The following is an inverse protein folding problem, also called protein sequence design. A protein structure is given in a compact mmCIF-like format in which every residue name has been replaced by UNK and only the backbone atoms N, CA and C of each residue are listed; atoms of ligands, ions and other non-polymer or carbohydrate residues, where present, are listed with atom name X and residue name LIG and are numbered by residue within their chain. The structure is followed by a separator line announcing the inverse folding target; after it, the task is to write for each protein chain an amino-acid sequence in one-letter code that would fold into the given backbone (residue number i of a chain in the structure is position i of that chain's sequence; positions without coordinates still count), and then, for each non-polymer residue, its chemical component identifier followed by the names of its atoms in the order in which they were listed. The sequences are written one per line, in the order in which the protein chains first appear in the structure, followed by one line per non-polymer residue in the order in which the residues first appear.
data_IF_678983850873
#
_entry.id   IF_678983850873
#
_cell.length_a   1.000
_cell.length_b   1.000
_cell.length_c   1.000
_cell.angle_alpha   90.00
_cell.angle_beta   90.00
_cell.angle_gamma   90.00
#
_symmetry.space_group_name_H-M   'P 1'
#
loop_
_entity.id
_entity.type
_entity.pdbx_description
1 polymer ?
#
# COMPACT_ATOMS: atom_id res chain seq x y z
N UNK A 1 -23.44 31.19 14.96
CA UNK A 1 -22.79 30.23 15.34
C UNK A 1 -23.40 28.61 14.92
N UNK A 2 -24.10 28.46 14.49
CA UNK A 2 -24.80 27.26 13.84
C UNK A 2 -24.39 26.86 12.67
N UNK A 3 -24.27 27.98 11.94
CA UNK A 3 -23.93 27.99 10.59
C UNK A 3 -22.16 27.41 9.91
N UNK A 4 -21.46 28.13 11.12
CA UNK A 4 -20.37 27.26 11.15
C UNK A 4 -20.13 26.06 11.20
N UNK A 5 -20.55 25.87 12.16
CA UNK A 5 -20.44 24.23 12.90
C UNK A 5 -21.19 23.32 11.94
N UNK A 6 -22.51 23.34 10.99
CA UNK A 6 -23.20 23.17 9.90
C UNK A 6 -22.18 23.17 8.86
N UNK A 7 -21.23 24.02 8.39
CA UNK A 7 -20.21 24.17 7.59
C UNK A 7 -19.04 23.27 7.64
N UNK A 8 -18.57 22.87 9.26
CA UNK A 8 -17.43 22.25 9.35
C UNK A 8 -17.93 20.88 9.65
N UNK A 9 -19.10 20.44 9.56
CA UNK A 9 -19.45 19.14 9.81
C UNK A 9 -20.13 18.76 8.25
N UNK A 10 -20.26 19.37 7.52
CA UNK A 10 -20.48 19.06 5.77
C UNK A 10 -19.03 19.15 5.29
N UNK A 11 -18.15 19.90 5.59
CA UNK A 11 -17.10 20.09 5.30
C UNK A 11 -16.02 18.52 5.87
N UNK A 12 -15.96 18.26 6.69
CA UNK A 12 -15.91 17.03 7.22
C UNK A 12 -16.25 15.98 6.64
N UNK A 13 -18.13 15.92 6.65
CA UNK A 13 -18.93 14.94 6.23
C UNK A 13 -18.38 14.56 4.53
N UNK A 14 -17.96 15.85 3.66
CA UNK A 14 -17.50 15.65 1.96
C UNK A 14 -16.27 15.36 1.42
N UNK A 15 -15.56 15.63 2.80
CA UNK A 15 -13.75 15.32 2.44
C UNK A 15 -13.06 14.93 3.54
N UNK A 16 -13.82 14.27 4.38
CA UNK A 16 -13.57 13.27 5.33
C UNK A 16 -12.29 13.23 5.77
N UNK A 17 -12.04 12.50 6.94
CA UNK A 17 -10.66 12.83 7.85
C UNK A 17 -9.80 12.19 7.53
N UNK A 18 -8.50 12.43 6.79
CA UNK A 18 -7.43 12.47 6.68
C UNK A 18 -6.09 12.41 8.01
N UNK A 19 -6.04 11.07 8.24
CA UNK A 19 -4.66 10.66 8.84
C UNK A 19 -3.59 9.96 8.46
N UNK A 20 -2.37 10.30 8.53
CA UNK A 20 -1.15 10.41 8.20
C UNK A 20 -0.19 9.91 9.46
N UNK A 21 0.28 8.81 9.42
CA UNK A 21 1.33 8.33 10.24
C UNK A 21 2.43 8.30 10.17
N UNK A 22 4.37 8.61 10.50
CA UNK A 22 5.22 7.93 10.12
C UNK A 22 5.52 6.79 11.09
N UNK A 23 4.99 6.21 12.32
CA UNK A 23 5.54 5.10 13.03
C UNK A 23 5.19 3.66 12.79
N UNK A 24 6.59 3.29 12.54
CA UNK A 24 6.30 1.61 11.40
C UNK A 24 5.74 0.63 12.42
N UNK A 25 4.99 0.72 13.54
CA UNK A 25 4.30 -0.53 13.92
C UNK A 25 2.27 -0.21 14.04
N UNK A 26 2.61 1.17 13.47
CA UNK A 26 1.21 1.91 13.10
C UNK A 26 -0.02 0.52 11.87
N UNK A 27 0.96 0.03 11.21
CA UNK A 27 0.09 -0.67 10.15
C UNK A 27 -0.47 -1.79 10.97
N UNK A 28 -0.22 -2.82 11.40
CA UNK A 28 -0.51 -3.88 12.66
C UNK A 28 -2.30 -3.43 13.04
N UNK A 29 -2.33 -2.12 13.48
CA UNK A 29 -3.34 -1.41 13.78
C UNK A 29 -4.10 -0.97 12.79
N UNK A 30 -4.53 -1.53 11.70
CA UNK A 30 -5.12 -0.47 10.50
C UNK A 30 -6.18 -1.76 10.19
N UNK A 31 -5.67 -2.78 10.59
CA UNK A 31 -6.69 -4.00 9.62
C UNK A 31 -7.66 -3.75 10.43
N UNK A 32 -9.36 -3.40 9.50
CA UNK A 32 -10.49 -3.24 10.06
C UNK A 32 -10.45 -1.80 10.13
N UNK A 33 -9.80 -0.86 9.68
CA UNK A 33 -10.37 0.35 9.86
C UNK A 33 -9.75 1.49 8.46
N UNK A 34 -10.84 0.85 7.36
CA UNK A 34 -10.43 1.15 6.05
C UNK A 34 -9.57 0.61 5.37
N UNK A 35 -9.21 -0.32 5.85
CA UNK A 35 -8.38 -1.42 4.67
C UNK A 35 -9.07 -2.69 4.87
N UNK A 36 -8.96 -2.98 3.64
CA UNK A 36 -9.90 -4.07 3.00
C UNK A 36 -9.25 -5.13 2.81
N UNK A 37 -8.02 -5.57 2.60
CA UNK A 37 -7.06 -6.39 2.78
C UNK A 37 -6.55 -6.91 4.52
N UNK A 38 -6.59 -8.48 3.92
CA UNK A 38 -5.28 -9.10 5.30
C UNK A 38 -4.12 -8.10 5.19
N UNK A 39 -3.63 -7.63 4.82
CA UNK A 39 -1.95 -7.03 4.32
C UNK A 39 -1.34 -8.19 4.42
N UNK A 40 -1.65 -9.50 3.59
CA UNK A 40 -1.24 -10.23 3.63
C UNK A 40 0.72 -10.59 3.45
N UNK A 41 1.08 -9.73 2.27
CA UNK A 41 2.27 -9.48 2.58
C UNK A 41 3.22 -8.77 3.38
N UNK A 42 2.53 -8.06 4.34
CA UNK A 42 3.34 -7.04 5.04
C UNK A 42 3.86 -8.34 6.18
N UNK A 43 5.26 -8.14 6.90
CA UNK A 43 6.11 -8.54 8.22
C UNK A 43 5.14 -8.60 9.19
N UNK A 44 5.75 -9.36 9.97
CA UNK A 44 5.08 -9.55 11.59
C UNK A 44 5.00 -8.38 12.12
N UNK A 45 5.08 -7.76 13.32
CA UNK A 45 5.40 -6.40 13.34
C UNK A 45 6.66 -7.06 14.72
N UNK A 46 7.02 -7.89 14.83
CA UNK A 46 7.98 -8.32 15.78
C UNK A 46 9.47 -8.43 15.02
N UNK A 47 9.26 -8.40 13.71
CA UNK A 47 10.51 -8.80 12.78
C UNK A 47 11.61 -7.66 12.99
N UNK A 48 12.62 -7.90 13.43
CA UNK A 48 13.93 -7.14 13.36
C UNK A 48 14.30 -6.92 11.83
N UNK A 49 14.62 -5.18 11.86
CA UNK A 49 15.00 -4.68 11.06
C UNK A 49 16.17 -3.72 11.30
N UNK A 50 17.42 -3.59 9.62
CA UNK A 50 18.20 -3.04 9.95
C UNK A 50 18.26 -1.58 9.47
N UNK A 51 17.01 -0.63 9.05
CA UNK A 51 16.70 0.68 8.79
C UNK A 51 14.67 -0.13 8.53
N UNK A 52 13.87 0.71 8.69
CA UNK A 52 12.50 1.14 8.28
C UNK A 52 12.05 1.86 8.02
N UNK A 53 11.69 2.58 7.20
CA UNK A 53 11.23 3.67 6.73
C UNK A 53 9.44 3.43 6.44
N UNK A 54 8.31 4.44 6.95
CA UNK A 54 7.44 4.03 6.92
C UNK A 54 6.19 5.09 6.51
N UNK A 55 5.04 4.84 5.84
CA UNK A 55 4.07 6.07 5.75
C UNK A 55 2.89 5.13 5.40
N UNK A 56 1.64 5.66 5.95
CA UNK A 56 0.31 5.50 6.21
C UNK A 56 -0.40 6.73 6.13
N UNK A 57 -1.18 6.58 5.39
CA UNK A 57 -2.55 7.50 4.93
C UNK A 57 -3.74 6.90 4.33
N UNK A 58 -5.15 7.08 5.35
CA UNK A 58 -6.26 7.25 4.95
C UNK A 58 -7.22 8.22 4.62
N UNK A 59 -8.14 7.96 4.05
CA UNK A 59 -9.06 9.04 4.20
C UNK A 59 -10.72 8.73 3.95
N UNK A 60 -11.22 8.57 5.03
CA UNK A 60 -12.22 8.42 4.54
C UNK A 60 -13.44 9.11 3.86
N UNK A 61 -13.67 8.69 2.52
CA UNK A 61 -15.02 9.31 1.95
C UNK A 61 -15.99 8.61 1.73
N UNK A 62 -17.13 9.68 1.57
CA UNK A 62 -18.97 9.16 1.43
C UNK A 62 -19.02 8.18 0.94
N UNK A 63 -18.22 7.62 0.05
CA UNK A 63 -18.56 6.29 -1.22
C UNK A 63 -17.40 5.87 -1.33
N UNK A 64 -16.14 6.14 -1.09
CA UNK A 64 -14.66 5.09 -0.61
C UNK A 64 -14.06 5.71 0.13
N UNK A 65 -13.25 4.61 0.71
CA UNK A 65 -12.03 5.27 1.52
C UNK A 65 -11.22 4.94 0.50
N UNK A 66 -10.13 6.40 0.49
CA UNK A 66 -8.70 5.86 -0.23
C UNK A 66 -7.68 5.31 1.32
N UNK A 67 -6.87 4.66 1.10
CA UNK A 67 -6.06 4.42 1.33
C UNK A 67 -3.94 3.96 0.91
N UNK A 68 -3.36 4.25 1.62
CA UNK A 68 -1.50 4.07 1.11
C UNK A 68 -1.06 3.68 2.41
N UNK A 69 -0.17 2.36 2.09
CA UNK A 69 0.46 2.09 3.26
C UNK A 69 1.97 1.72 2.42
N UNK A 70 3.11 2.16 2.98
CA UNK A 70 4.26 2.14 2.33
C UNK A 70 5.24 1.93 3.68
N UNK A 71 5.68 0.52 3.15
CA UNK A 71 6.97 -0.18 4.74
C UNK A 71 8.17 -0.40 3.71
N UNK A 72 9.32 0.08 3.72
CA UNK A 72 10.62 0.07 3.35
C UNK A 72 11.30 -0.63 4.60
N UNK A 73 11.94 -1.69 4.82
CA UNK A 73 12.81 -2.38 5.60
C UNK A 73 14.02 -2.80 4.88
N UNK A 74 15.22 -2.34 5.21
CA UNK A 74 16.36 -3.13 5.21
C UNK A 74 16.41 -3.92 6.28
N UNK A 75 17.37 -5.37 5.54
CA UNK A 75 17.37 -6.31 6.36
C UNK A 75 18.88 -6.58 6.62
N UNK A 76 19.10 -7.53 7.13
CA UNK A 76 20.62 -8.66 7.22
C UNK A 76 20.39 -9.22 6.02
N UNK A 77 21.30 -10.13 5.31
CA UNK A 77 21.54 -10.95 4.11
C UNK A 77 20.91 -12.08 4.79
N UNK A 78 20.62 -13.02 5.77
CA UNK A 78 20.00 -13.91 6.30
C UNK A 78 18.58 -13.40 6.64
N UNK A 79 18.11 -12.18 7.09
CA UNK A 79 16.49 -12.05 7.09
C UNK A 79 15.98 -11.99 6.09
N UNK A 80 16.53 -11.15 4.59
CA UNK A 80 16.02 -10.96 3.75
C UNK A 80 15.85 -12.14 2.96
N UNK A 81 16.89 -13.24 2.94
CA UNK A 81 16.52 -14.20 2.44
C UNK A 81 15.73 -14.91 2.81
N UNK A 82 15.07 -15.21 4.29
CA UNK A 82 14.13 -15.83 4.90
C UNK A 82 12.90 -15.23 5.24
N UNK A 83 12.89 -13.87 4.37
CA UNK A 83 11.73 -13.11 4.25
C UNK A 83 11.12 -13.23 3.15
N UNK A 84 11.99 -13.15 1.97
CA UNK A 84 12.20 -13.46 0.67
C UNK A 84 11.24 -14.84 0.72
N UNK A 85 12.10 -16.02 1.58
CA UNK A 85 11.59 -17.37 1.00
C UNK A 85 9.97 -17.70 1.69
N UNK A 86 9.80 -16.42 2.84
CA UNK A 86 8.19 -16.61 3.35
C UNK A 86 7.18 -16.03 1.98
N UNK A 87 7.79 -15.03 1.65
CA UNK A 87 6.81 -14.24 0.69
C UNK A 87 6.75 -15.41 -0.51
N UNK A 88 7.54 -15.80 -1.11
CA UNK A 88 7.53 -16.90 -1.92
C UNK A 88 6.22 -17.91 -1.58
N UNK A 89 6.58 -18.62 -0.33
CA UNK A 89 5.62 -19.73 0.23
C UNK A 89 4.27 -18.90 0.83
N UNK A 90 3.89 -17.93 0.89
CA UNK A 90 2.72 -16.82 1.69
C UNK A 90 1.43 -17.71 0.84
N UNK A 91 0.49 -18.11 1.71
CA UNK A 91 -0.50 -18.37 1.31
C UNK A 91 -1.82 -17.35 2.21
N UNK A 92 -2.37 -16.81 1.83
CA UNK A 92 -3.14 -15.76 2.08
C UNK A 92 -5.11 -16.20 2.02
N UNK A 93 -5.58 -15.94 2.90
CA UNK A 93 -7.52 -16.12 2.38
C UNK A 93 -7.78 -14.72 2.17
N UNK A 94 -8.58 -14.55 1.21
CA UNK A 94 -9.05 -13.60 0.88
C UNK A 94 -10.83 -14.11 -0.10
N UNK A 95 -11.79 -13.10 0.84
CA UNK A 95 -12.96 -13.75 0.37
C UNK A 95 -13.59 -15.13 -0.06
N UNK A 96 -13.05 -15.93 1.06
CA UNK A 96 -13.00 -17.74 1.64
C UNK A 96 -12.38 -18.34 0.57
N UNK A 97 -11.14 -17.66 -0.14
CA UNK A 97 -10.67 -18.57 -1.06
C UNK A 97 -8.98 -18.44 -0.40
N UNK A 98 -8.49 -19.63 -0.19
CA UNK A 98 -7.09 -19.52 0.08
C UNK A 98 -5.87 -19.30 -1.12
N UNK A 99 -5.19 -18.29 -1.48
CA UNK A 99 -4.36 -17.80 -2.39
C UNK A 99 -2.97 -17.87 -2.05
N UNK A 100 -2.08 -17.75 -3.57
CA UNK A 100 -0.68 -17.73 -3.10
C UNK A 100 -0.73 -16.66 -3.37
N UNK A 101 0.57 -15.66 -3.56
CA UNK A 101 1.23 -15.11 -4.13
C UNK A 101 1.91 -15.41 -5.25
N UNK A 102 1.52 -14.29 -6.43
CA UNK A 102 2.65 -14.80 -7.69
C UNK A 102 3.17 -14.05 -7.87
N UNK A 103 4.71 -14.19 -8.75
CA UNK A 103 5.69 -13.44 -8.64
C UNK A 103 5.13 -12.49 -10.23
N UNK A 104 5.90 -11.64 -10.14
CA UNK A 104 5.85 -10.59 -11.41
C UNK A 104 7.31 -10.01 -11.06
N UNK A 105 7.83 -9.85 -12.04
CA UNK A 105 9.49 -9.26 -12.73
C UNK A 105 8.84 -8.47 -13.82
N UNK A 106 7.90 -8.72 -14.67
CA UNK A 106 7.81 -7.61 -15.83
C UNK A 106 7.18 -6.59 -15.49
N UNK A 107 6.22 -5.85 -14.80
CA UNK A 107 5.37 -4.89 -14.21
C UNK A 107 6.19 -4.40 -13.13
N UNK A 108 7.20 -3.99 -12.18
CA UNK A 108 8.14 -3.98 -11.34
C UNK A 108 9.11 -4.05 -11.86
N UNK A 109 10.12 -2.65 -10.89
CA UNK A 109 11.05 -2.37 -11.11
C UNK A 109 12.61 -3.93 -10.65
N UNK A 110 12.05 -4.77 -9.89
CA UNK A 110 12.53 -6.06 -9.51
C UNK A 110 11.20 -7.19 -9.17
N UNK A 111 11.64 -8.31 -8.42
CA UNK A 111 10.50 -9.36 -8.56
C UNK A 111 10.05 -8.88 -7.81
N UNK A 112 8.54 -9.00 -7.99
CA UNK A 112 7.54 -8.68 -7.03
C UNK A 112 6.84 -9.95 -6.75
N UNK A 113 6.54 -9.82 -5.55
CA UNK A 113 5.08 -10.83 -4.56
C UNK A 113 4.14 -10.44 -4.08
N UNK A 114 3.06 -10.49 -5.70
CA UNK A 114 1.72 -9.82 -5.26
C UNK A 114 0.83 -10.32 -5.39
N UNK A 115 0.22 -10.01 -3.96
CA UNK A 115 -1.13 -10.84 -3.45
C UNK A 115 -2.76 -10.06 -4.23
N UNK A 116 -2.83 -9.13 -4.49
CA UNK A 116 -3.71 -8.11 -5.33
C UNK A 116 -3.34 -7.16 -6.51
N UNK A 117 -3.73 -6.94 -7.55
CA UNK A 117 -3.67 -6.42 -8.20
C UNK A 117 -4.67 -5.96 -9.49
N UNK A 118 -5.51 -4.64 -9.05
CA UNK A 118 -6.24 -3.45 -9.93
C UNK A 118 -7.71 -4.69 -10.02
N UNK A 119 -7.59 -5.21 -8.29
CA UNK A 119 -9.00 -5.66 -7.87
C UNK A 119 -9.89 -4.88 -7.22
N UNK A 120 -10.59 -4.31 -7.92
CA UNK A 120 -11.63 -3.06 -7.20
C UNK A 120 -10.64 -1.71 -7.03
N UNK A 121 -10.14 -1.54 -7.44
CA UNK A 121 -8.57 -0.71 -7.48
C UNK A 121 -8.23 -0.61 -6.22
N UNK A 122 -7.50 -1.66 -6.20
CA UNK A 122 -6.44 -2.67 -5.07
C UNK A 122 -5.24 -3.43 -4.93
N UNK A 123 -4.18 -2.78 -4.78
CA UNK A 123 -2.76 -3.23 -4.91
C UNK A 123 -2.20 -3.58 -3.55
N UNK A 124 -1.75 -4.99 -3.54
CA UNK A 124 -1.47 -4.97 -2.50
C UNK A 124 0.07 -6.11 -2.72
N UNK A 125 1.13 -5.94 -2.76
CA UNK A 125 2.33 -6.49 -2.81
C UNK A 125 3.91 -5.86 -2.25
N UNK A 126 4.85 -6.80 -2.40
CA UNK A 126 6.11 -6.62 -1.90
C UNK A 126 7.07 -6.78 -3.03
N UNK A 127 7.75 -5.90 -3.02
CA UNK A 127 8.98 -5.53 -4.32
C UNK A 127 10.50 -6.22 -3.53
N UNK A 128 11.22 -7.12 -3.61
CA UNK A 128 12.48 -7.42 -3.47
C UNK A 128 13.53 -6.44 -4.15
N UNK A 129 14.86 -5.94 -3.10
CA UNK A 129 15.69 -5.82 -4.06
C UNK A 129 17.00 -6.23 -3.74
N UNK A 130 17.70 -7.09 -4.09
CA UNK A 130 18.56 -8.07 -4.16
C UNK A 130 19.99 -7.01 -3.58
N UNK A 131 20.41 -5.91 -4.24
CA UNK A 131 21.85 -5.32 -3.93
C UNK A 131 21.59 -4.85 -2.86
N UNK A 132 20.32 -4.43 -2.28
CA UNK A 132 20.51 -3.66 -0.73
C UNK A 132 19.80 -4.21 0.36
N UNK A 133 19.53 -5.67 0.30
CA UNK A 133 18.40 -6.60 1.08
C UNK A 133 17.51 -5.79 1.77
N UNK A 134 16.74 -4.74 1.07
CA UNK A 134 15.29 -4.17 0.80
C UNK A 134 14.43 -4.99 0.55
N UNK A 135 13.36 -5.02 1.51
CA UNK A 135 12.04 -5.44 0.73
C UNK A 135 11.01 -4.36 1.34
N UNK A 136 9.93 -3.69 -0.12
CA UNK A 136 9.26 -2.75 0.07
C UNK A 136 7.92 -3.46 -0.28
N UNK A 137 7.08 -3.18 1.17
CA UNK A 137 5.52 -3.59 0.97
C UNK A 137 4.66 -2.51 0.63
N UNK A 138 4.17 -2.90 -0.44
CA UNK A 138 2.81 -1.70 -0.55
C UNK A 138 1.73 -2.58 -0.33
N UNK A 139 0.07 -1.59 -0.23
CA UNK A 139 -0.89 -1.19 0.07
C UNK A 139 -1.65 -0.08 -0.91
N UNK A 140 -2.31 -0.14 -1.44
CA UNK A 140 -3.31 1.03 -2.63
C UNK A 140 -4.38 0.77 -2.61
N UNK A 141 -5.52 1.60 -1.74
CA UNK A 141 -7.21 1.29 -1.95
C UNK A 141 -7.61 2.39 -2.71
N UNK A 142 -7.87 2.63 -4.04
CA UNK A 142 -8.79 3.92 -4.65
C UNK A 142 -7.61 4.70 -4.40
N UNK A 143 -6.68 4.70 -5.24
CA UNK A 143 -5.75 5.69 -4.74
C UNK A 143 -5.19 6.37 -6.57
N UNK A 144 -4.97 7.39 -6.43
CA UNK A 144 -4.70 8.41 -7.85
C UNK A 144 -3.43 8.58 -7.29
N UNK A 145 -2.69 8.22 -8.62
CA UNK A 145 -1.08 8.27 -9.17
C UNK A 145 -0.32 9.40 -8.03
N UNK A 146 -1.49 10.81 -8.17
CA UNK A 146 -0.90 12.04 -8.27
C UNK A 146 -1.17 11.89 -6.57
N UNK A 147 -1.26 11.49 -5.75
CA UNK A 147 -1.63 11.13 -4.28
C UNK A 147 -0.91 10.00 -3.56
N UNK A 148 -0.28 9.06 -4.08
CA UNK A 148 0.84 8.16 -3.72
C UNK A 148 1.80 8.60 -3.52
N UNK A 149 2.68 8.87 -2.25
CA UNK A 149 3.35 9.18 -1.40
C UNK A 149 4.73 7.91 -1.52
N UNK A 150 4.90 7.63 -2.69
CA UNK A 150 6.01 6.86 -2.56
C UNK A 150 6.90 6.94 -4.18
N UNK A 151 7.92 6.44 -3.98
CA UNK A 151 9.01 6.42 -5.59
C UNK A 151 8.02 6.16 -6.43
N UNK A 152 8.21 6.40 -7.84
CA UNK A 152 7.00 6.01 -9.19
C UNK A 152 7.89 4.72 -9.33
N UNK A 153 8.87 4.44 -9.17
CA UNK A 153 9.57 2.95 -9.75
C UNK A 153 9.01 2.14 -8.98
N UNK A 154 8.79 2.04 -7.75
CA UNK A 154 8.03 1.03 -7.02
C UNK A 154 6.38 1.19 -7.37
N UNK A 155 5.45 1.41 -7.81
CA UNK A 155 4.67 1.39 -8.90
C UNK A 155 4.35 0.52 -10.00
N UNK A 156 3.18 -0.05 -10.30
CA UNK A 156 3.82 -1.41 -11.25
C UNK A 156 3.50 -0.60 -12.49
N UNK A 157 3.86 -0.56 -13.64
CA UNK A 157 3.93 0.18 -14.95
C UNK A 157 2.92 0.45 -15.38
N UNK A 158 1.86 -0.49 -15.36
CA UNK A 158 0.40 -0.63 -15.90
C UNK A 158 -0.06 0.54 -15.16
N UNK A 159 0.34 0.56 -14.21
CA UNK A 159 -0.84 1.70 -13.19
C UNK A 159 -0.35 3.30 -12.95
N UNK A 160 1.05 3.33 -13.66
CA UNK A 160 2.11 4.53 -13.84
C UNK A 160 1.51 4.45 -15.45
N UNK A 161 1.20 4.33 -16.23
CA UNK A 161 0.87 4.31 -17.69
C UNK A 161 -0.65 4.80 -17.40
N UNK A 162 -1.63 4.16 -17.08
CA UNK A 162 -3.11 4.21 -16.54
C UNK A 162 -3.37 5.56 -15.99
N UNK A 163 -2.46 5.89 -15.21
CA UNK A 163 -2.54 7.27 -14.35
C UNK A 163 -1.93 8.32 -15.22
N UNK A 164 -1.01 8.17 -15.69
CA UNK A 164 -0.33 9.47 -16.92
C UNK A 164 -1.08 10.00 -17.89
N UNK A 165 -2.18 9.16 -18.85
CA UNK A 165 -3.18 9.00 -19.84
C UNK A 165 -4.23 9.99 -19.02
N UNK A 166 -4.50 9.97 -18.05
CA UNK A 166 -5.50 10.62 -17.17
C UNK A 166 -5.24 12.46 -17.10
N UNK A 167 -3.83 12.40 -16.93
CA UNK A 167 -2.99 13.89 -16.52
C UNK A 167 -3.20 14.44 -17.99
N UNK A 168 -2.84 14.32 -19.06
CA UNK A 168 -3.21 14.64 -20.63
C UNK A 168 -4.37 14.97 -20.98
N UNK A 169 -5.46 14.97 -20.61
CA UNK A 169 -6.96 15.60 -20.90
C UNK A 169 -7.67 17.08 -20.21
N UNK A 170 -6.71 17.55 -18.83
CA UNK A 170 -7.28 18.65 -18.33
C UNK A 170 -6.46 19.91 -18.07
N UNK A 171 -5.64 20.07 -19.43
CA UNK A 171 -5.17 21.54 -19.38
C UNK A 171 -5.87 22.17 -20.61
N UNK A 172 -7.01 23.34 -20.04
CA UNK A 172 -7.79 24.21 -21.24
C UNK A 172 -6.48 25.09 -22.32
#
# INVERSE_FOLDING_TARGET
MLGIILSYVCYHFIYGTRITSREGEAYHKLEGKGVYSPLAVFPSADMDTVSQDFYYQTRDEIFAATCQIYLENQYTREQYEAETERLRNLKFSYQDQTNMLYQDEENYCSVAYVAMANWTDRYEYAITLDDSNTIIYVYLQNMDAKDIHMQSDYLPKYFQDNNAGKHQDTDP
#
